data_IF_619177150418
#
_entry.id   IF_619177150418
#
_cell.length_a   1.000
_cell.length_b   1.000
_cell.length_c   1.000
_cell.angle_alpha   90.00
_cell.angle_beta   90.00
_cell.angle_gamma   90.00
#
_symmetry.space_group_name_H-M   'P 1'
#
loop_
_entity.id
_entity.type
_entity.pdbx_description
1 polymer ?
#
# COMPACT_ATOMS: atom_id res chain seq x y z
N UNK A 1 -6.44 5.19 2.30
CA UNK A 1 -5.41 6.35 1.42
C UNK A 1 -4.87 5.76 -0.09
N UNK A 2 -4.86 6.72 -0.90
CA UNK A 2 -4.36 5.90 -2.26
C UNK A 2 -3.54 6.92 -2.58
N UNK A 3 -2.31 6.45 -3.32
CA UNK A 3 -1.11 6.89 -3.38
C UNK A 3 -0.78 7.03 -5.34
N UNK A 4 -0.08 7.79 -5.80
CA UNK A 4 0.10 7.65 -7.44
C UNK A 4 2.00 7.93 -6.96
N UNK A 5 2.82 7.41 -7.66
CA UNK A 5 3.94 7.84 -7.15
C UNK A 5 4.34 8.40 -9.05
N UNK A 6 5.07 9.56 -8.90
CA UNK A 6 6.10 10.34 -10.39
C UNK A 6 7.09 8.99 -11.09
N UNK A 7 6.74 9.37 -12.33
CA UNK A 7 8.03 8.62 -13.04
C UNK A 7 9.41 8.38 -12.69
N UNK A 8 10.05 7.53 -12.62
CA UNK A 8 11.51 7.72 -12.50
C UNK A 8 12.28 7.74 -10.94
N UNK A 9 11.27 7.85 -9.99
CA UNK A 9 11.13 8.22 -8.84
C UNK A 9 11.84 6.78 -7.58
N UNK A 10 12.66 7.13 -6.89
CA UNK A 10 12.90 6.06 -6.45
C UNK A 10 12.09 6.22 -4.82
N UNK A 11 11.50 4.84 -4.34
CA UNK A 11 10.98 4.96 -3.27
C UNK A 11 12.11 4.37 -2.00
N UNK A 12 12.42 4.86 -0.80
CA UNK A 12 13.19 4.84 0.02
C UNK A 12 13.01 5.07 1.38
N UNK A 13 13.65 4.71 2.31
CA UNK A 13 13.85 5.36 3.81
C UNK A 13 13.32 7.07 3.82
N UNK A 14 14.27 7.67 2.92
CA UNK A 14 13.59 9.07 3.49
C UNK A 14 12.39 9.84 3.11
N UNK A 15 11.32 8.89 2.31
CA UNK A 15 10.13 9.07 1.45
C UNK A 15 9.62 8.68 3.19
N UNK A 16 9.70 7.44 3.81
CA UNK A 16 9.02 7.20 4.65
C UNK A 16 8.89 8.38 6.10
N UNK A 17 9.00 9.33 6.39
CA UNK A 17 9.21 10.46 6.91
C UNK A 17 7.86 11.21 6.79
N UNK A 18 7.92 11.23 5.38
CA UNK A 18 6.74 11.96 4.93
C UNK A 18 5.71 10.99 5.08
N UNK A 19 5.22 9.74 4.93
CA UNK A 19 4.70 9.00 4.99
C UNK A 19 3.80 8.83 6.32
N UNK A 20 5.24 8.75 7.71
CA UNK A 20 4.86 8.68 9.15
C UNK A 20 3.90 9.76 9.11
N UNK A 21 4.01 10.94 8.50
CA UNK A 21 3.59 12.10 9.35
C UNK A 21 1.92 12.36 8.77
N UNK A 22 1.93 11.74 7.42
CA UNK A 22 0.42 11.49 7.32
C UNK A 22 -0.36 10.82 7.58
N UNK A 23 0.19 9.61 7.61
CA UNK A 23 -0.34 8.36 8.51
C UNK A 23 -0.87 8.94 10.00
N UNK A 24 0.13 9.64 10.38
CA UNK A 24 -0.22 10.07 11.95
C UNK A 24 -1.41 11.29 11.73
N UNK A 25 -0.70 12.27 10.79
CA UNK A 25 -2.00 13.33 10.68
C UNK A 25 -3.63 12.90 10.85
N UNK A 26 -3.38 11.52 9.85
CA UNK A 26 -4.99 11.17 9.15
C UNK A 26 -5.60 10.33 9.98
N UNK A 27 -4.79 9.01 10.65
CA UNK A 27 -5.17 7.75 10.77
C UNK A 27 -4.96 8.12 11.68
N UNK A 28 -3.97 8.40 13.09
CA UNK A 28 -3.93 7.85 14.12
C UNK A 28 -5.13 7.23 14.87
N UNK A 29 -6.01 6.84 14.52
CA UNK A 29 -7.02 6.10 15.57
C UNK A 29 -8.08 5.41 14.54
N UNK A 30 -7.90 5.59 13.30
CA UNK A 30 -8.44 5.18 12.36
C UNK A 30 -8.22 4.40 11.21
N UNK A 31 -8.40 2.54 11.63
CA UNK A 31 -7.95 1.68 10.81
C UNK A 31 -8.21 2.52 8.79
N UNK A 32 -6.87 2.31 8.31
CA UNK A 32 -7.03 2.18 6.83
C UNK A 32 -6.48 1.46 6.22
N UNK A 33 -6.50 1.50 4.94
CA UNK A 33 -5.48 0.34 3.70
C UNK A 33 -4.66 1.78 2.79
N UNK A 34 -3.89 1.26 2.51
CA UNK A 34 -2.73 2.13 1.29
C UNK A 34 -3.26 0.78 0.17
N UNK A 35 -3.56 1.92 -0.21
CA UNK A 35 -3.63 1.95 -2.28
C UNK A 35 -2.53 2.33 -3.08
N UNK A 36 -1.35 1.96 -3.90
CA UNK A 36 -1.42 1.97 -4.95
C UNK A 36 -1.57 1.82 -5.96
N UNK A 37 -1.04 3.13 -7.50
CA UNK A 37 -2.04 2.81 -8.33
C UNK A 37 -0.82 3.18 -9.32
N UNK A 38 -0.13 1.97 -9.85
CA UNK A 38 0.89 1.72 -10.54
C UNK A 38 1.38 2.10 -11.76
N UNK A 39 0.88 3.42 -12.20
CA UNK A 39 0.85 4.06 -13.72
C UNK A 39 1.70 4.91 -14.33
N UNK A 40 2.84 4.82 -13.32
CA UNK A 40 4.65 4.85 -13.92
C UNK A 40 5.71 4.01 -13.53
N UNK A 41 6.37 4.12 -13.90
CA UNK A 41 7.43 3.53 -14.06
C UNK A 41 8.30 3.94 -12.90
N UNK A 42 8.94 3.21 -11.70
CA UNK A 42 9.09 3.94 -10.48
C UNK A 42 10.07 2.26 -9.76
N UNK A 43 11.07 2.84 -9.42
CA UNK A 43 11.53 2.07 -8.17
C UNK A 43 11.20 1.82 -6.68
N UNK A 44 11.20 0.58 -5.96
CA UNK A 44 10.88 0.40 -4.61
C UNK A 44 12.03 -0.30 -3.88
N UNK A 45 12.65 0.51 -2.87
CA UNK A 45 13.81 -0.40 -1.96
C UNK A 45 12.65 -1.47 -1.03
N UNK A 46 12.80 -2.24 -1.17
CA UNK A 46 11.83 -3.90 -0.56
C UNK A 46 11.97 -3.50 1.02
N UNK A 47 12.89 -2.51 1.14
CA UNK A 47 13.02 -2.18 3.15
C UNK A 47 11.95 -1.36 3.59
N UNK A 48 11.56 -0.62 2.52
CA UNK A 48 9.98 -0.11 2.93
C UNK A 48 8.73 -0.92 3.28
N UNK A 49 8.38 -1.91 2.95
CA UNK A 49 7.37 -2.58 3.07
C UNK A 49 7.73 -3.40 3.83
N UNK A 50 8.76 -3.51 4.63
CA UNK A 50 8.86 -4.18 6.42
C UNK A 50 8.51 -2.66 7.65
N UNK A 51 8.97 -1.29 7.08
CA UNK A 51 8.63 -0.34 8.00
C UNK A 51 6.90 0.33 7.72
N UNK A 52 6.53 0.25 6.25
CA UNK A 52 4.79 0.08 6.83
C UNK A 52 4.38 -0.80 7.36
N UNK A 53 4.71 -1.63 7.35
CA UNK A 53 4.23 -2.99 8.15
C UNK A 53 4.27 -2.99 9.59
N UNK A 54 5.01 -1.75 10.06
CA UNK A 54 4.80 -1.23 11.51
C UNK A 54 3.79 -0.98 12.07
N UNK A 55 2.79 -0.25 10.79
CA UNK A 55 2.07 0.62 11.26
C UNK A 55 0.93 -0.56 11.62
N UNK A 56 0.07 0.31 13.09
CA UNK A 56 -0.86 -1.03 13.46
C UNK A 56 -2.15 -0.71 12.96
N UNK A 57 -2.38 0.54 12.66
CA UNK A 57 -3.48 0.71 11.51
C UNK A 57 -3.81 0.18 10.61
N UNK A 58 -2.66 0.21 9.93
CA UNK A 58 -2.55 -0.48 8.39
C UNK A 58 -3.05 -1.61 8.20
N UNK A 59 -4.73 -2.05 7.96
CA UNK A 59 -5.06 -3.22 7.87
C UNK A 59 -4.95 -3.73 6.62
N UNK A 60 -4.52 -3.13 5.44
CA UNK A 60 -4.07 -3.36 4.36
C UNK A 60 -3.64 -3.30 3.17
N UNK A 61 -2.89 -3.67 2.54
CA UNK A 61 -1.84 -2.87 1.34
C UNK A 61 -2.41 -3.12 -0.07
N UNK A 62 -2.98 -2.85 -0.69
CA UNK A 62 -3.44 -2.89 -2.24
C UNK A 62 -2.54 -2.56 -3.04
N UNK A 63 -1.58 -3.18 -4.37
CA UNK A 63 -1.46 -2.79 -5.22
C UNK A 63 -2.26 -3.09 -6.70
N UNK A 64 -2.25 -1.76 -7.24
CA UNK A 64 -2.90 -1.58 -8.64
C UNK A 64 -2.39 -1.50 -9.51
N UNK A 65 -1.61 -2.67 -10.38
CA UNK A 65 -0.82 -2.44 -11.49
C UNK A 65 -1.85 -2.95 -12.63
N UNK A 66 -2.77 -2.08 -13.67
CA UNK A 66 -3.55 -2.64 -15.05
C UNK A 66 -2.68 -3.28 -16.10
N UNK A 67 -1.40 -2.87 -16.25
CA UNK A 67 -0.66 -3.52 -17.21
C UNK A 67 0.07 -4.77 -17.01
N UNK A 68 -0.23 -5.63 -15.46
CA UNK A 68 0.52 -6.48 -15.08
C UNK A 68 2.22 -6.71 -15.13
N UNK A 69 2.43 -6.00 -14.90
CA UNK A 69 4.18 -5.78 -14.76
C UNK A 69 4.83 -6.34 -13.85
N UNK A 70 4.01 -5.64 -12.53
CA UNK A 70 4.19 -6.35 -10.67
C UNK A 70 4.05 -7.10 -10.77
N UNK A 71 3.88 -8.75 -11.52
CA UNK A 71 3.10 -9.98 -11.76
C UNK A 71 4.72 -10.59 -11.06
N UNK A 72 6.00 -10.44 -11.77
CA UNK A 72 6.84 -11.06 -11.34
C UNK A 72 7.47 -10.39 -9.81
N UNK A 73 7.41 -9.35 -9.59
CA UNK A 73 8.14 -8.81 -8.52
C UNK A 73 7.53 -8.93 -7.33
N UNK A 74 6.01 -8.83 -7.49
CA UNK A 74 4.78 -9.18 -6.22
C UNK A 74 5.49 -9.95 -5.47
N UNK A 75 5.62 -11.33 -5.63
CA UNK A 75 6.00 -12.23 -4.70
C UNK A 75 7.04 -11.90 -3.70
N UNK A 76 7.96 -11.45 -3.91
CA UNK A 76 9.80 -10.88 -3.60
C UNK A 76 9.02 -9.91 -2.41
N UNK A 77 8.10 -8.87 -3.30
CA UNK A 77 7.36 -7.58 -2.38
C UNK A 77 7.00 -7.94 -1.19
N UNK A 78 6.19 -9.20 -1.64
CA UNK A 78 4.99 -9.41 -0.65
C UNK A 78 5.44 -10.10 0.33
N UNK A 79 6.63 -10.75 0.49
CA UNK A 79 7.42 -11.15 1.24
C UNK A 79 8.19 -10.39 2.52
N UNK A 80 8.49 -9.27 2.45
CA UNK A 80 8.78 -8.56 2.92
C UNK A 80 7.72 -7.42 3.90
N UNK A 81 6.81 -7.46 3.56
CA UNK A 81 5.24 -7.18 3.86
C UNK A 81 4.76 -7.62 5.19
N UNK A 82 4.23 -7.42 6.39
CA UNK A 82 3.86 -8.07 7.24
C UNK A 82 2.36 -7.91 7.17
N UNK A 83 1.61 -8.49 6.50
CA UNK A 83 -0.54 -8.26 6.72
C UNK A 83 -0.60 -8.65 5.45
N UNK A 84 -2.32 -8.75 5.40
CA UNK A 84 -2.28 -8.71 4.03
C UNK A 84 -2.00 -7.88 3.11
N UNK A 85 -1.55 -8.25 1.77
CA UNK A 85 -0.93 -7.81 0.70
C UNK A 85 -1.82 -8.26 -0.51
N UNK A 86 -2.19 -7.17 -1.43
CA UNK A 86 -2.50 -8.03 -2.84
C UNK A 86 -2.37 -7.63 -4.40
N UNK A 87 -2.04 -7.99 -5.20
CA UNK A 87 -2.05 -7.18 -6.65
C UNK A 87 -3.52 -7.57 -7.42
N UNK A 88 -3.94 -6.43 -7.82
CA UNK A 88 -4.96 -6.41 -8.28
C UNK A 88 -4.88 -5.41 -10.05
N UNK A 89 -5.74 -6.21 -10.84
CA UNK A 89 -5.31 -5.20 -12.33
C UNK A 89 -6.60 -4.78 -12.26
N UNK A 90 -7.65 -4.56 -11.36
CA UNK A 90 -9.08 -4.21 -11.27
C UNK A 90 -8.87 -2.67 -9.80
N UNK A 91 -9.24 -1.52 -10.72
CA UNK A 91 -9.12 -0.51 -9.32
C UNK A 91 -10.73 -0.82 -8.51
N UNK A 92 -11.38 -0.98 -8.99
CA UNK A 92 -13.01 -1.50 -8.66
C UNK A 92 -13.00 -2.65 -7.60
N UNK A 93 -12.20 -3.27 -7.92
CA UNK A 93 -11.45 -4.70 -6.78
C UNK A 93 -11.10 -4.34 -5.68
N UNK A 94 -9.67 -3.56 -6.34
CA UNK A 94 -9.04 -2.75 -5.08
C UNK A 94 -9.62 -2.32 -4.13
N UNK A 95 -10.39 -1.47 -4.55
CA UNK A 95 -11.17 -0.11 -3.71
C UNK A 95 -12.13 -1.11 -2.80
N UNK A 96 -13.05 -1.90 -3.63
CA UNK A 96 -13.69 -2.78 -2.56
C UNK A 96 -13.01 -4.13 -1.59
N UNK A 97 -12.36 -4.25 -1.40
CA UNK A 97 -10.85 -4.97 -0.98
C UNK A 97 -10.54 -4.31 0.25
N UNK A 98 -10.14 -3.08 0.00
CA UNK A 98 -9.91 -2.50 1.30
C UNK A 98 -11.07 -1.63 1.91
N UNK A 99 -11.95 -1.08 1.43
CA UNK A 99 -13.02 -0.52 1.96
C UNK A 99 -13.37 -2.24 2.89
N UNK A 100 -13.49 -3.43 2.18
CA UNK A 100 -14.23 -4.75 2.92
C UNK A 100 -13.04 -5.01 4.13
N UNK A 101 -12.19 -4.28 4.03
CA UNK A 101 -10.83 -4.91 5.78
C UNK A 101 -10.56 -3.28 6.42
N UNK A 102 -11.28 -2.45 6.20
CA UNK A 102 -11.07 -1.16 6.73
C UNK A 102 -12.56 -0.40 7.61
N UNK A 103 -13.54 -0.89 7.28
CA UNK A 103 -14.67 -1.10 7.55
C UNK A 103 -15.18 -1.12 8.73
N UNK A 104 -15.09 -0.25 9.75
CA UNK A 104 -15.11 -0.38 10.99
C UNK A 104 -16.85 -1.18 11.61
N UNK A 105 -17.62 -0.99 10.67
CA UNK A 105 -19.31 -1.78 10.79
C UNK A 105 -19.44 -2.95 10.41
N UNK A 106 -18.00 -3.55 10.27
CA UNK A 106 -17.71 -5.78 9.86
C UNK A 106 -16.94 -6.08 11.38
N UNK A 107 -16.89 -5.25 12.10
CA UNK A 107 -16.49 -5.88 13.62
C UNK A 107 -17.39 -6.10 14.34
N UNK A 108 -18.32 -6.96 13.89
CA UNK A 108 -19.54 -7.96 14.73
C UNK A 108 -19.44 -9.18 15.11
#
# INVERSE_FOLDING_TARGET
MVVIMDYGILVDEPQLEYFDALVDTHFRNTDFGYMTIRVNSYSVNPHVYKTIGKWENLKCFAIVDLEAKAEKTFPVESAFFKGPMHLFQDLKKAYKWVLELTDPAKTV
#
